data_IF_146676656489
#
_entry.id   IF_146676656489
#
_cell.length_a   1.000
_cell.length_b   1.000
_cell.length_c   1.000
_cell.angle_alpha   90.00
_cell.angle_beta   90.00
_cell.angle_gamma   90.00
#
_symmetry.space_group_name_H-M   'P 1'
#
loop_
_entity.id
_entity.type
_entity.pdbx_description
1 polymer ?
#
# COMPACT_ATOMS: atom_id res chain seq x y z
N UNK A 1 9.91 10.93 5.31
CA UNK A 1 9.02 9.57 5.34
C UNK A 1 9.62 8.81 4.45
N UNK A 2 9.49 7.49 4.32
CA UNK A 2 10.05 6.17 3.80
C UNK A 2 9.00 5.53 4.05
N UNK A 3 8.71 4.69 2.66
CA UNK A 3 7.93 3.98 2.31
C UNK A 3 8.42 2.59 1.44
N UNK A 4 7.34 1.09 1.62
CA UNK A 4 7.82 0.26 0.44
C UNK A 4 6.56 -0.08 -0.34
N UNK A 5 6.84 -0.05 -1.49
CA UNK A 5 5.53 -0.95 -2.01
C UNK A 5 6.31 -2.18 -3.02
N UNK A 6 5.56 -2.99 -2.73
CA UNK A 6 5.98 -4.49 -3.05
C UNK A 6 4.75 -5.43 -3.83
N UNK A 7 5.33 -6.17 -4.76
CA UNK A 7 4.23 -7.03 -5.18
C UNK A 7 4.52 -8.67 -4.42
N UNK A 8 4.08 -8.91 -3.61
CA UNK A 8 4.84 -10.08 -2.87
C UNK A 8 4.56 -11.31 -3.37
N UNK A 9 3.47 -11.17 -4.22
CA UNK A 9 3.55 -12.74 -4.67
C UNK A 9 3.16 -14.22 -3.36
N UNK A 10 2.39 -13.42 -2.81
CA UNK A 10 1.56 -14.17 -1.77
C UNK A 10 2.32 -13.59 -0.95
N UNK A 11 1.32 -13.86 0.51
CA UNK A 11 1.74 -13.41 1.57
C UNK A 11 1.95 -14.58 3.05
N UNK A 12 1.59 -15.28 2.36
CA UNK A 12 1.35 -16.41 3.57
C UNK A 12 3.14 -16.98 4.02
N UNK A 13 4.19 -16.68 3.47
CA UNK A 13 5.58 -16.74 3.75
C UNK A 13 6.12 -16.23 5.23
N UNK A 14 6.55 -16.69 5.98
CA UNK A 14 6.94 -16.25 7.44
C UNK A 14 8.55 -15.42 6.95
N UNK A 15 8.68 -15.63 6.59
CA UNK A 15 10.29 -14.96 5.97
C UNK A 15 9.85 -13.60 5.48
N UNK A 16 8.59 -13.48 4.36
CA UNK A 16 8.62 -12.28 4.39
C UNK A 16 8.01 -11.24 5.10
N UNK A 17 7.22 -12.23 6.29
CA UNK A 17 6.51 -10.84 7.35
C UNK A 17 8.03 -10.44 7.89
N UNK A 18 9.24 -11.42 7.73
CA UNK A 18 10.33 -11.13 9.16
C UNK A 18 11.02 -9.73 8.22
N UNK A 19 11.24 -9.84 6.81
CA UNK A 19 11.93 -8.84 5.99
C UNK A 19 10.71 -8.28 6.29
N UNK A 20 9.86 -7.80 6.22
CA UNK A 20 9.01 -6.33 5.95
C UNK A 20 8.97 -5.86 7.89
N UNK A 21 9.46 -6.59 8.94
CA UNK A 21 9.28 -6.23 10.08
C UNK A 21 10.90 -5.91 10.37
N UNK A 22 11.14 -6.10 9.63
CA UNK A 22 13.41 -6.28 10.15
C UNK A 22 13.17 -4.45 8.81
N UNK A 23 12.72 -4.31 8.13
CA UNK A 23 12.67 -3.13 6.92
C UNK A 23 12.06 -1.69 8.34
N UNK A 24 10.89 -2.20 8.51
CA UNK A 24 10.22 -1.16 9.16
C UNK A 24 11.06 -0.92 10.49
N UNK A 25 11.75 -1.61 11.10
CA UNK A 25 12.63 -1.67 12.27
C UNK A 25 13.77 -0.62 12.01
N UNK A 26 14.66 -1.36 11.34
CA UNK A 26 15.95 -0.89 10.43
C UNK A 26 15.75 0.43 9.71
N UNK A 27 15.02 0.41 9.13
CA UNK A 27 14.93 1.71 8.38
C UNK A 27 14.07 2.89 8.52
N UNK A 28 13.50 2.16 9.70
CA UNK A 28 12.07 3.60 10.08
C UNK A 28 10.70 3.87 8.71
N UNK A 29 10.61 2.75 8.09
CA UNK A 29 9.16 2.76 7.33
C UNK A 29 8.23 3.20 7.96
N UNK A 30 7.41 3.91 6.94
CA UNK A 30 6.02 4.36 7.57
C UNK A 30 4.78 4.16 6.97
N UNK A 31 5.29 3.42 5.50
CA UNK A 31 3.80 2.83 4.65
C UNK A 31 4.29 1.19 4.55
N UNK A 32 3.54 0.73 4.43
CA UNK A 32 3.53 -0.72 3.43
C UNK A 32 2.83 -0.76 2.80
N UNK A 33 3.14 -0.78 1.06
CA UNK A 33 1.89 -0.50 0.12
C UNK A 33 2.02 -2.49 -0.31
N UNK A 34 1.28 -3.33 -0.28
CA UNK A 34 1.65 -4.67 -0.93
C UNK A 34 0.19 -5.04 -1.49
N UNK A 35 0.48 -5.87 -2.75
CA UNK A 35 0.08 -6.20 -3.95
C UNK A 35 0.05 -7.51 -4.14
N UNK A 36 -0.87 -8.27 -4.86
CA UNK A 36 -0.96 -9.63 -5.10
C UNK A 36 -0.56 -10.70 -3.76
N UNK A 37 -1.49 -10.61 -2.48
CA UNK A 37 -1.49 -10.63 -1.19
C UNK A 37 -1.95 -11.74 -1.01
N UNK A 38 -2.74 -12.50 -1.95
CA UNK A 38 -3.20 -14.07 -2.09
C UNK A 38 -4.18 -14.16 -0.78
N UNK A 39 -4.41 -13.05 -0.02
CA UNK A 39 -4.83 -13.60 1.30
C UNK A 39 -6.33 -12.75 1.62
N UNK A 40 -7.63 -13.36 2.09
CA UNK A 40 -8.74 -12.48 2.41
C UNK A 40 -8.79 -11.87 3.34
N UNK A 41 -8.03 -12.19 4.52
CA UNK A 41 -7.99 -11.85 5.93
C UNK A 41 -6.78 -11.94 6.34
N UNK A 42 -6.35 -10.88 7.59
CA UNK A 42 -5.08 -10.88 8.17
C UNK A 42 -5.24 -10.60 9.38
N UNK A 43 -5.00 -11.86 10.22
CA UNK A 43 -4.94 -11.96 11.84
C UNK A 43 -4.22 -10.74 12.64
N UNK A 44 -4.74 -9.54 13.32
CA UNK A 44 -4.07 -8.73 13.80
C UNK A 44 -2.66 -8.91 14.33
N UNK A 45 -2.53 -10.32 15.02
CA UNK A 45 -0.80 -10.55 15.02
C UNK A 45 -0.12 -10.45 14.16
N UNK A 46 -0.50 -11.17 12.94
CA UNK A 46 0.19 -10.99 11.27
C UNK A 46 0.93 -9.34 11.42
N UNK A 47 -0.45 -8.51 11.36
CA UNK A 47 -0.53 -7.42 10.91
C UNK A 47 0.54 -6.43 12.15
N UNK A 48 0.79 -6.99 13.12
CA UNK A 48 1.13 -6.47 14.04
C UNK A 48 2.97 -6.51 13.72
N UNK A 49 3.23 -8.12 13.66
CA UNK A 49 4.28 -8.34 13.07
C UNK A 49 5.15 -7.07 12.19
N UNK A 50 4.10 -7.37 10.90
CA UNK A 50 4.56 -6.66 9.65
C UNK A 50 5.16 -5.16 10.03
N UNK A 51 4.47 -4.45 10.59
CA UNK A 51 5.05 -3.33 11.41
C UNK A 51 5.99 -2.89 12.46
N UNK A 52 6.51 -4.24 12.79
CA UNK A 52 7.19 -4.48 13.97
C UNK A 52 6.35 -3.61 15.47
N UNK A 53 5.08 -3.58 16.13
CA UNK A 53 5.03 -3.73 16.97
C UNK A 53 3.97 -2.04 16.58
N UNK A 54 5.02 -1.47 15.67
CA UNK A 54 4.29 0.25 15.57
C UNK A 54 2.75 0.49 15.28
N UNK A 55 2.57 1.42 15.89
CA UNK A 55 1.16 1.53 15.78
C UNK A 55 0.62 2.10 13.97
N UNK A 56 0.28 1.04 13.40
CA UNK A 56 -0.01 1.44 12.03
C UNK A 56 -1.77 1.07 12.05
N UNK A 57 -2.46 1.87 10.99
CA UNK A 57 -4.14 1.56 10.37
C UNK A 57 -3.27 0.55 9.14
N UNK A 58 -4.37 -0.12 9.40
CA UNK A 58 -4.22 -1.19 7.61
C UNK A 58 -5.83 -1.19 7.24
N UNK A 59 -5.21 -1.42 5.98
CA UNK A 59 -6.93 -1.67 5.16
C UNK A 59 -6.50 -2.59 4.12
N UNK A 60 -7.46 -3.76 3.71
CA UNK A 60 -7.18 -4.89 3.08
C UNK A 60 -8.09 -4.75 1.71
N UNK A 61 -7.66 -5.37 0.35
CA UNK A 61 -8.83 -5.50 -0.28
C UNK A 61 -8.75 -7.20 -0.91
N UNK A 62 -9.86 -7.74 -0.48
CA UNK A 62 -9.24 -9.56 -0.41
C UNK A 62 -8.88 -9.79 -2.06
N UNK A 63 -8.79 -10.87 -2.83
CA UNK A 63 -8.49 -11.21 -4.15
C UNK A 63 -9.49 -11.68 -4.59
N UNK A 64 -10.11 -10.59 -5.77
CA UNK A 64 -11.67 -11.45 -6.30
C UNK A 64 -11.42 -10.61 -7.89
N UNK A 65 -11.89 -11.70 -8.69
CA UNK A 65 -12.05 -11.32 -10.17
C UNK A 65 -10.75 -11.01 -10.60
N UNK A 66 -10.45 -10.00 -11.06
CA UNK A 66 -9.31 -9.07 -11.13
C UNK A 66 -8.31 -8.90 -10.45
N UNK A 67 -8.42 -8.93 -9.52
CA UNK A 67 -7.21 -8.80 -8.23
C UNK A 67 -7.05 -9.42 -7.28
N UNK A 68 -5.05 -9.94 -7.01
CA UNK A 68 -4.51 -10.64 -6.62
C UNK A 68 -4.67 -10.78 -4.99
N UNK A 69 -5.20 -9.28 -4.63
CA UNK A 69 -5.18 -8.72 -2.90
C UNK A 69 -4.57 -7.56 -3.03
N UNK A 70 -4.67 -6.80 -1.86
CA UNK A 70 -3.75 -5.61 -1.56
C UNK A 70 -4.29 -5.44 0.07
N UNK A 71 -3.20 -5.30 0.70
CA UNK A 71 -3.16 -4.81 1.52
C UNK A 71 -1.80 -3.19 1.84
N UNK A 72 -2.34 -2.33 2.68
CA UNK A 72 -1.96 -1.07 2.53
C UNK A 72 -2.14 -0.68 3.84
N UNK A 73 -1.00 -0.43 5.11
CA UNK A 73 -0.64 0.30 6.46
C UNK A 73 0.50 1.26 6.27
N UNK A 74 -0.23 2.37 7.18
CA UNK A 74 0.22 3.16 7.08
C UNK A 74 0.24 3.51 8.75
N UNK A 75 1.55 4.57 8.96
CA UNK A 75 1.82 4.57 10.40
C UNK A 75 1.06 5.81 11.04
N UNK A 76 0.78 5.65 11.92
CA UNK A 76 -0.29 6.49 12.54
C UNK A 76 0.41 7.79 13.51
N UNK A 77 1.62 7.39 14.20
CA UNK A 77 2.34 8.31 14.26
C UNK A 77 3.32 9.93 13.40
N UNK A 78 2.79 9.65 12.55
CA UNK A 78 3.62 10.14 10.82
C UNK A 78 2.59 10.86 10.27
N UNK A 79 0.95 10.11 10.12
CA UNK A 79 0.21 10.40 8.98
C UNK A 79 -0.69 10.76 10.00
N UNK A 80 -1.47 11.69 9.69
CA UNK A 80 -3.17 11.78 9.76
C UNK A 80 -3.76 11.34 8.14
N UNK A 81 -5.03 10.36 8.93
CA UNK A 81 -6.01 9.34 7.70
C UNK A 81 -6.90 10.63 7.21
N UNK A 82 -7.23 10.65 6.14
CA UNK A 82 -8.47 11.36 5.58
C UNK A 82 -9.36 10.17 4.90
N UNK A 83 -9.58 10.61 3.72
CA UNK A 83 -10.73 9.29 2.78
C UNK A 83 -9.71 8.07 2.81
N UNK A 84 -10.30 6.78 2.80
CA UNK A 84 -9.55 5.67 2.54
C UNK A 84 -10.88 5.26 1.63
N UNK A 85 -10.43 4.23 0.39
CA UNK A 85 -11.33 4.63 -0.80
C UNK A 85 -10.73 3.13 -1.80
N UNK A 86 -11.73 2.36 -2.46
CA UNK A 86 -11.28 1.11 -3.26
C UNK A 86 -11.57 1.32 -4.23
N UNK A 87 -11.00 0.82 -6.01
CA UNK A 87 -11.67 0.59 -6.86
C UNK A 87 -11.25 -1.04 -7.07
N UNK A 88 -11.23 -1.28 -8.68
CA UNK A 88 -11.25 -2.75 -8.70
C UNK A 88 -10.15 -3.13 -8.81
N UNK A 89 -8.76 -1.97 -8.57
CA UNK A 89 -7.37 -2.31 -9.59
C UNK A 89 -6.63 -1.69 -7.66
N UNK A 90 -6.91 -0.66 -7.49
CA UNK A 90 -6.35 -0.25 -6.46
C UNK A 90 -6.85 -0.02 -4.98
N UNK A 91 -6.58 0.23 -4.17
CA UNK A 91 -6.64 0.98 -2.71
C UNK A 91 -6.15 2.35 -2.95
N UNK A 92 -6.79 3.61 -2.41
CA UNK A 92 -5.97 4.59 -1.60
C UNK A 92 -6.34 5.28 -0.57
N UNK A 93 -5.11 5.94 0.12
CA UNK A 93 -5.36 6.50 1.11
C UNK A 93 -5.29 8.25 1.25
N UNK A 94 -5.54 8.96 1.91
CA UNK A 94 -5.57 10.60 1.14
C UNK A 94 -4.96 10.57 2.99
N UNK A 95 -3.51 11.10 2.95
CA UNK A 95 -2.92 11.60 4.01
C UNK A 95 -2.21 13.00 4.11
N UNK A 96 -1.98 13.47 5.54
CA UNK A 96 -1.55 14.00 5.62
C UNK A 96 -0.34 14.35 6.64
N UNK A 97 0.86 14.15 6.35
CA UNK A 97 2.11 14.32 7.39
C UNK A 97 2.17 15.25 8.45
N UNK A 98 2.06 14.83 9.44
CA UNK A 98 2.42 15.25 10.83
C UNK A 98 3.50 16.02 11.04
N UNK A 99 4.39 15.96 10.08
CA UNK A 99 5.44 16.53 10.03
C UNK A 99 5.57 18.26 9.63
N UNK A 100 4.96 18.05 8.20
CA UNK A 100 5.07 19.54 8.19
C UNK A 100 3.50 19.82 7.11
N UNK A 101 2.76 19.27 7.26
CA UNK A 101 1.06 19.49 7.16
C UNK A 101 1.50 18.71 5.52
N UNK A 102 2.15 18.50 4.32
CA UNK A 102 1.79 17.57 3.27
C UNK A 102 0.71 16.69 3.38
N UNK A 103 0.17 17.30 2.34
CA UNK A 103 -1.00 16.42 1.76
C UNK A 103 -1.15 15.48 0.52
N UNK A 104 -1.38 14.59 0.19
CA UNK A 104 -0.94 13.55 -1.04
C UNK A 104 -1.91 12.63 -0.95
N UNK A 105 -1.66 11.83 -1.77
CA UNK A 105 -3.04 10.20 -1.82
C UNK A 105 -1.78 9.36 -1.94
N UNK A 106 -1.49 8.35 -1.24
CA UNK A 106 -0.39 7.07 -1.50
C UNK A 106 -2.17 6.30 -2.36
N UNK A 107 -1.43 5.75 -3.54
CA UNK A 107 -2.17 4.64 -3.81
C UNK A 107 -1.32 2.87 -3.85
N UNK A 108 -2.11 2.41 -3.59
CA UNK A 108 -1.37 0.53 -4.23
C UNK A 108 -2.23 0.34 -5.02
N UNK A 109 -1.54 -0.64 -6.13
CA UNK A 109 -2.18 -0.95 -7.25
C UNK A 109 -1.60 -2.04 -7.80
N UNK A 110 -2.86 -3.06 -8.19
CA UNK A 110 -2.37 -4.58 -8.74
C UNK A 110 -2.50 -4.27 -9.99
N UNK A 111 -1.79 -4.63 -11.24
CA UNK A 111 -1.75 -4.28 -12.26
C UNK A 111 -1.88 -6.32 -12.77
N UNK A 112 -2.95 -6.32 -13.27
CA UNK A 112 -3.42 -7.61 -14.16
C UNK A 112 -2.62 -8.13 -15.10
N UNK A 113 -2.16 -9.75 -15.03
CA UNK A 113 -1.28 -10.07 -15.39
C UNK A 113 -1.75 -10.43 -17.18
N UNK A 114 -2.92 -10.82 -17.39
CA UNK A 114 -3.82 -11.38 -18.26
C UNK A 114 -4.13 -9.93 -18.98
N UNK A 115 -3.69 -10.22 -20.63
CA UNK A 115 -3.91 -8.97 -21.43
C UNK A 115 -5.77 -8.35 -21.43
N UNK A 116 -6.46 -9.01 -21.41
CA UNK A 116 -8.13 -8.88 -21.21
C UNK A 116 -8.25 -7.82 -20.42
N UNK A 117 -7.49 -8.33 -19.22
CA UNK A 117 -7.98 -7.12 -18.01
C UNK A 117 -6.80 -5.46 -17.99
N UNK A 118 -5.68 -5.48 -18.81
CA UNK A 118 -5.20 -5.03 -19.21
C UNK A 118 -5.63 -3.46 -19.24
N UNK A 119 -6.66 -3.38 -20.21
CA UNK A 119 -7.37 -2.31 -20.86
C UNK A 119 -8.06 -1.60 -19.59
N UNK A 120 -9.43 -2.55 -18.93
CA UNK A 120 -10.05 -1.94 -17.65
C UNK A 120 -9.14 -1.41 -16.34
N UNK A 121 -8.48 -1.96 -16.28
CA UNK A 121 -7.24 -1.47 -15.09
C UNK A 121 -6.74 0.01 -15.72
N UNK A 122 -6.21 -0.01 -17.24
CA UNK A 122 -5.98 1.33 -17.16
C UNK A 122 -7.04 2.54 -17.48
N UNK A 123 -7.52 2.29 -17.73
CA UNK A 123 -9.20 2.96 -18.07
C UNK A 123 -9.41 3.35 -16.47
N UNK A 124 -9.34 2.80 -15.40
CA UNK A 124 -10.10 2.73 -14.21
C UNK A 124 -8.36 3.67 -13.14
N UNK A 125 -7.72 3.45 -13.70
CA UNK A 125 -6.25 4.35 -13.52
C UNK A 125 -6.74 5.75 -13.91
N UNK A 126 -6.33 5.79 -15.29
CA UNK A 126 -6.56 6.92 -16.11
C UNK A 126 -7.32 7.64 -15.51
N UNK A 127 -8.83 7.38 -15.30
CA UNK A 127 -9.90 8.06 -15.13
C UNK A 127 -9.90 8.49 -13.46
N UNK A 128 -9.39 7.62 -12.83
CA UNK A 128 -8.74 7.80 -10.95
C UNK A 128 -7.84 9.07 -10.90
N UNK A 129 -7.09 9.16 -11.40
CA UNK A 129 -5.66 10.15 -11.48
C UNK A 129 -5.85 11.37 -12.19
N UNK A 130 -6.62 11.12 -12.89
CA UNK A 130 -6.77 12.68 -13.90
C UNK A 130 -8.47 13.55 -13.08
N UNK A 131 -8.71 12.51 -11.92
CA UNK A 131 -9.99 13.39 -11.08
C UNK A 131 -9.05 13.71 -9.56
N UNK A 132 -8.02 13.62 -9.22
CA UNK A 132 -6.78 13.64 -8.15
C UNK A 132 -6.56 15.23 -8.01
N UNK A 133 -7.09 16.02 -7.63
CA UNK A 133 -6.72 17.35 -7.00
C UNK A 133 -5.38 17.35 -5.97
N UNK A 134 -4.81 16.28 -5.37
CA UNK A 134 -3.92 16.26 -4.57
C UNK A 134 -2.65 15.72 -5.44
N UNK A 135 -1.42 15.73 -5.00
CA UNK A 135 -0.49 14.80 -5.45
C UNK A 135 -0.22 13.47 -4.82
N UNK A 136 -0.09 12.35 -6.24
CA UNK A 136 0.07 11.27 -5.44
C UNK A 136 1.14 10.70 -5.79
N UNK A 137 0.80 9.62 -4.93
CA UNK A 137 2.26 8.25 -5.00
C UNK A 137 1.74 7.00 -5.53
N UNK A 138 2.16 6.29 -6.36
CA UNK A 138 1.89 4.91 -7.02
C UNK A 138 3.24 4.48 -7.03
N UNK A 139 2.75 3.15 -6.61
CA UNK A 139 4.12 2.21 -6.48
C UNK A 139 3.64 1.26 -7.25
N UNK A 140 4.38 0.58 -8.39
CA UNK A 140 4.38 -0.69 -9.11
C UNK A 140 4.99 -1.46 -9.48
N UNK A 141 4.87 -2.62 -9.55
CA UNK A 141 5.70 -3.90 -9.55
C UNK A 141 6.33 -4.23 -8.65
N UNK A 142 7.85 -5.36 -9.01
CA UNK A 142 8.62 -5.88 -7.73
C UNK A 142 8.61 -5.52 -6.45
N UNK A 143 9.88 -4.74 -6.29
CA UNK A 143 10.14 -4.10 -4.61
C UNK A 143 10.47 -2.92 -5.21
N UNK A 144 9.97 -1.83 -4.77
CA UNK A 144 10.37 -0.50 -4.67
C UNK A 144 10.31 0.19 -3.00
N UNK A 145 11.60 0.89 -3.21
CA UNK A 145 11.92 1.38 -2.19
C UNK A 145 11.65 3.16 -1.91
N UNK A 146 10.87 3.85 -1.37
CA UNK A 146 10.48 4.77 -1.13
C UNK A 146 10.87 6.05 -0.73
N UNK A 147 11.57 6.94 -0.46
CA UNK A 147 12.00 8.03 0.38
C UNK A 147 12.01 9.60 -0.16
N UNK A 148 10.66 10.60 0.79
CA UNK A 148 11.21 11.82 0.59
C UNK A 148 11.70 12.35 1.40
N UNK A 149 12.36 12.98 0.53
CA UNK A 149 13.62 14.15 1.58
C UNK A 149 13.17 15.02 2.12
N UNK A 150 13.32 15.49 3.52
CA UNK A 150 13.09 16.73 4.42
C UNK A 150 11.36 16.07 5.47
N UNK A 151 11.13 14.76 4.88
CA UNK A 151 9.56 14.84 5.77
C UNK A 151 10.06 14.10 6.91
#
# INVERSE_FOLDING_TARGET
MKGVFWNSRGLGDLAKHRFLADLVKEEQINFIALSETGRDEFPDHILKKLCAGREFIWHSMAPHGRSGGILLGVDLEVFDIGAIAEGDFYVKFTLRSKHDDFKFVLYTVYGPAQQQNKQAFLAEMVNTCSKESLPYLIGWGGFQYYERAGG
#
